data_IF_892329688869
#
_entry.id   IF_892329688869
#
_cell.length_a   1.000
_cell.length_b   1.000
_cell.length_c   1.000
_cell.angle_alpha   90.00
_cell.angle_beta   90.00
_cell.angle_gamma   90.00
#
_symmetry.space_group_name_H-M   'P 1'
#
loop_
_entity.id
_entity.type
_entity.pdbx_description
1 polymer ?
#
# COMPACT_ATOMS: atom_id res chain seq x y z
N UNK A 1 25.79 19.53 -46.17
CA UNK A 1 25.14 18.95 -45.44
C UNK A 1 24.90 20.26 -44.00
N UNK A 2 24.48 21.12 -43.16
CA UNK A 2 22.74 21.07 -43.14
C UNK A 2 22.92 19.37 -42.88
N UNK A 3 21.98 19.25 -41.67
CA UNK A 3 21.12 19.53 -40.28
C UNK A 3 21.45 19.00 -39.30
N UNK A 4 21.83 19.40 -38.36
CA UNK A 4 20.94 20.63 -37.21
C UNK A 4 21.82 20.55 -35.66
N UNK A 5 21.49 21.83 -35.25
CA UNK A 5 21.98 21.94 -33.69
C UNK A 5 20.61 22.64 -32.78
N UNK A 6 20.05 22.20 -32.39
CA UNK A 6 18.43 22.31 -31.72
C UNK A 6 18.93 21.72 -30.28
N UNK A 7 18.21 22.75 -29.54
CA UNK A 7 18.25 22.17 -27.87
C UNK A 7 17.18 21.56 -27.77
N UNK A 8 17.03 20.50 -26.44
CA UNK A 8 16.48 20.03 -26.00
C UNK A 8 16.70 20.47 -24.45
N UNK A 9 16.17 21.79 -24.64
CA UNK A 9 15.73 21.84 -23.17
C UNK A 9 14.91 21.34 -22.42
N UNK A 10 14.69 20.19 -22.11
CA UNK A 10 13.89 18.85 -21.35
C UNK A 10 12.91 19.94 -20.24
N UNK A 11 12.16 20.10 -20.37
CA UNK A 11 11.29 20.93 -19.53
C UNK A 11 10.88 20.04 -18.34
N UNK A 12 11.78 20.26 -17.11
CA UNK A 12 11.18 19.82 -16.06
C UNK A 12 9.26 20.12 -15.74
N UNK A 13 8.63 19.01 -16.22
CA UNK A 13 7.14 19.27 -16.24
C UNK A 13 6.87 18.53 -14.92
N UNK A 14 6.84 19.38 -14.09
CA UNK A 14 6.78 19.87 -12.38
C UNK A 14 5.11 18.91 -12.68
N UNK A 15 4.45 17.87 -12.50
CA UNK A 15 3.89 16.86 -12.13
C UNK A 15 3.27 17.71 -11.34
N UNK A 16 1.88 18.23 -11.42
CA UNK A 16 1.34 18.91 -10.79
C UNK A 16 0.22 17.48 -9.82
N UNK A 17 0.63 18.09 -8.39
CA UNK A 17 0.24 17.28 -7.87
C UNK A 17 -1.51 16.36 -7.76
N UNK A 18 -1.96 15.76 -7.94
CA UNK A 18 -3.07 15.43 -8.87
C UNK A 18 -3.64 15.94 -7.66
N UNK A 19 -4.68 16.44 -8.06
CA UNK A 19 -5.69 17.92 -7.38
C UNK A 19 -6.32 16.48 -6.16
N UNK A 20 -5.95 17.39 -4.82
CA UNK A 20 -6.33 16.46 -3.53
C UNK A 20 -7.38 16.13 -3.72
N UNK A 21 -8.04 15.20 -3.97
CA UNK A 21 -9.72 14.46 -3.50
C UNK A 21 -10.61 14.70 -2.43
N UNK A 22 -11.70 15.18 -2.12
CA UNK A 22 -12.04 15.08 -0.52
C UNK A 22 -12.41 14.07 0.05
N UNK A 23 -12.55 12.59 -1.04
CA UNK A 23 -11.91 11.39 -0.32
C UNK A 23 -10.93 11.19 0.43
N UNK A 24 -9.74 11.85 -0.11
CA UNK A 24 -7.91 11.55 0.31
C UNK A 24 -7.96 12.47 1.51
N UNK A 25 -8.83 13.85 1.62
CA UNK A 25 -8.90 14.78 3.03
C UNK A 25 -9.69 14.09 4.21
N UNK A 26 -10.27 13.81 3.59
CA UNK A 26 -11.65 13.31 4.81
C UNK A 26 -11.01 11.29 5.07
N UNK A 27 -10.34 10.75 4.10
CA UNK A 27 -9.51 9.39 4.91
C UNK A 27 -7.73 10.37 5.74
N UNK A 28 -7.05 11.23 5.21
CA UNK A 28 -6.24 11.81 5.66
C UNK A 28 -6.84 12.11 7.40
N UNK A 29 -7.87 12.65 7.32
CA UNK A 29 -8.46 13.03 9.03
C UNK A 29 -8.95 12.01 9.54
N UNK A 30 -9.45 11.07 8.80
CA UNK A 30 -9.89 9.97 9.73
C UNK A 30 -8.93 8.78 10.59
N UNK A 31 -7.95 8.31 9.43
CA UNK A 31 -6.32 8.38 10.20
C UNK A 31 -5.93 8.83 10.96
N UNK A 32 -5.73 10.21 10.83
CA UNK A 32 -5.34 10.91 12.20
C UNK A 32 -6.14 11.08 13.32
N UNK A 33 -7.45 10.79 13.23
CA UNK A 33 -8.57 10.85 14.12
C UNK A 33 -8.11 9.93 15.05
N UNK A 34 -8.14 8.90 14.20
CA UNK A 34 -7.92 7.39 14.89
C UNK A 34 -6.50 6.65 15.40
N UNK A 35 -5.57 7.74 15.33
CA UNK A 35 -4.16 7.28 15.44
C UNK A 35 -3.25 5.81 14.63
N UNK A 36 -4.12 6.14 13.34
CA UNK A 36 -3.33 5.15 12.60
C UNK A 36 -2.27 5.20 11.48
N UNK A 37 -1.20 6.53 11.67
CA UNK A 37 -0.47 6.66 11.28
C UNK A 37 0.47 7.29 12.04
N UNK A 38 1.41 6.73 13.08
CA UNK A 38 2.15 5.27 12.75
C UNK A 38 1.09 3.87 12.75
N UNK A 39 0.65 3.14 12.54
CA UNK A 39 0.02 2.40 12.72
C UNK A 39 0.95 1.44 13.32
N UNK A 40 0.57 0.14 14.71
CA UNK A 40 1.21 -0.58 15.21
C UNK A 40 0.86 -1.82 14.41
N UNK A 41 1.70 -3.11 14.01
CA UNK A 41 1.55 -3.65 13.18
C UNK A 41 2.05 -5.52 14.05
N UNK A 42 1.30 -6.30 13.98
CA UNK A 42 1.76 -7.47 14.50
C UNK A 42 3.16 -7.91 14.55
N UNK A 43 3.81 -8.77 15.62
CA UNK A 43 4.95 -9.13 15.96
C UNK A 43 5.17 -10.89 14.57
N UNK A 44 5.92 -11.08 14.21
CA UNK A 44 5.79 -12.52 13.30
C UNK A 44 7.71 -13.11 13.22
N UNK A 45 7.10 -14.24 12.87
CA UNK A 45 8.65 -14.78 12.60
C UNK A 45 8.38 -15.79 11.64
N UNK A 46 10.11 -16.14 10.88
CA UNK A 46 9.68 -17.35 10.00
C UNK A 46 11.28 -18.16 9.81
N UNK A 47 11.40 -19.05 9.26
CA UNK A 47 12.31 -20.13 9.42
C UNK A 47 12.67 -20.10 7.40
N UNK A 48 14.13 -19.80 8.25
CA UNK A 48 15.05 -19.99 6.54
C UNK A 48 15.43 -21.40 6.50
N UNK A 49 15.01 -22.28 4.89
CA UNK A 49 14.96 -23.28 5.05
C UNK A 49 16.93 -23.79 4.27
N UNK A 50 17.89 -23.29 4.94
CA UNK A 50 19.20 -23.51 4.63
C UNK A 50 19.58 -24.34 5.77
N UNK A 51 20.98 -24.28 5.99
CA UNK A 51 22.07 -25.31 6.67
C UNK A 51 23.26 -24.28 6.87
N UNK A 52 23.20 -24.27 8.60
CA UNK A 52 22.41 -24.36 9.71
C UNK A 52 20.63 -23.10 9.34
N UNK A 53 19.68 -24.04 9.61
CA UNK A 53 18.77 -23.40 9.62
C UNK A 53 18.47 -21.94 10.21
N UNK A 54 18.03 -21.16 9.76
CA UNK A 54 17.50 -19.94 10.86
C UNK A 54 16.79 -19.31 10.84
N UNK A 55 15.89 -18.91 12.33
CA UNK A 55 14.74 -18.39 12.66
C UNK A 55 15.14 -16.95 12.89
N UNK A 56 14.03 -16.29 11.91
CA UNK A 56 14.11 -14.59 11.80
C UNK A 56 12.51 -14.56 12.57
N UNK A 57 12.76 -13.20 13.58
CA UNK A 57 11.95 -12.74 14.00
C UNK A 57 11.47 -11.67 14.26
N UNK A 58 10.60 -10.82 13.90
CA UNK A 58 9.68 -9.67 13.58
C UNK A 58 9.19 -8.88 14.65
N UNK A 59 9.85 -7.97 15.06
CA UNK A 59 8.94 -6.96 16.36
C UNK A 59 9.41 -5.64 16.51
N UNK A 60 7.89 -4.79 16.73
CA UNK A 60 7.97 -3.51 17.23
C UNK A 60 7.61 -3.39 15.52
N UNK A 61 6.53 -4.01 14.98
CA UNK A 61 6.29 -3.62 13.30
C UNK A 61 5.13 -1.85 13.77
N UNK A 62 5.55 -1.30 12.81
CA UNK A 62 4.71 -0.29 12.56
C UNK A 62 4.25 0.31 10.83
N UNK A 63 3.39 0.64 10.55
CA UNK A 63 2.96 1.33 9.65
C UNK A 63 3.21 2.43 9.28
N UNK A 64 3.71 3.16 8.26
CA UNK A 64 3.54 4.82 8.29
C UNK A 64 3.75 5.10 7.03
N UNK A 65 2.79 6.55 6.65
CA UNK A 65 2.67 7.17 5.64
C UNK A 65 0.87 7.02 4.80
N UNK A 66 -0.08 6.26 5.89
CA UNK A 66 -1.27 5.89 5.76
C UNK A 66 -1.88 6.89 5.29
N UNK A 67 -1.84 8.23 5.72
CA UNK A 67 -2.65 9.05 5.99
C UNK A 67 -2.51 10.10 4.41
N UNK A 68 -1.29 9.38 3.85
CA UNK A 68 -0.63 10.60 2.45
C UNK A 68 -1.27 9.49 1.28
N UNK A 69 -0.68 7.83 1.54
CA UNK A 69 -0.97 7.53 -0.03
C UNK A 69 -2.17 6.55 -0.38
N UNK A 70 -2.89 6.85 0.08
CA UNK A 70 -4.15 6.00 -0.31
C UNK A 70 -5.24 7.36 -1.12
N UNK A 71 -5.34 6.45 -2.28
CA UNK A 71 -6.10 7.29 -3.41
C UNK A 71 -7.07 5.99 -3.83
N UNK A 72 -8.62 7.39 -4.71
CA UNK A 72 -9.20 6.54 -5.52
C UNK A 72 -8.47 5.82 -6.64
N UNK A 73 -8.94 4.77 -7.32
CA UNK A 73 -8.13 4.21 -8.09
C UNK A 73 -9.32 3.80 -9.77
N UNK A 74 -9.39 4.97 -10.60
CA UNK A 74 -10.54 4.50 -11.60
C UNK A 74 -12.14 4.80 -11.43
N UNK A 75 -12.93 4.44 -11.87
CA UNK A 75 -13.99 4.71 -11.52
C UNK A 75 -14.91 3.44 -10.89
N UNK A 76 -16.12 3.94 -9.98
CA UNK A 76 -16.62 2.77 -9.23
C UNK A 76 -17.47 2.19 -10.47
N UNK A 77 -17.77 0.66 -11.20
CA UNK A 77 -18.98 0.42 -11.55
C UNK A 77 -19.83 -0.68 -10.45
N UNK A 78 -21.28 -0.84 -11.67
CA UNK A 78 -21.89 -2.24 -10.84
C UNK A 78 -21.53 -3.21 -11.45
N UNK A 79 -21.99 -4.15 -10.18
CA UNK A 79 -21.64 -5.68 -10.48
C UNK A 79 -22.70 -5.94 -9.82
N UNK A 80 -23.81 -6.57 -10.52
CA UNK A 80 -25.10 -7.24 -10.32
C UNK A 80 -25.39 -6.03 -9.25
N UNK A 81 -26.36 -5.92 -8.07
CA UNK A 81 -26.74 -4.93 -7.38
C UNK A 81 -25.58 -4.38 -6.46
N UNK A 82 -24.25 -4.65 -6.35
CA UNK A 82 -23.01 -3.89 -5.19
C UNK A 82 -23.06 -2.88 -6.33
N UNK A 83 -22.37 -1.92 -5.67
CA UNK A 83 -20.67 -1.36 -6.12
C UNK A 83 -19.99 -1.71 -6.17
N UNK A 84 -18.41 -1.85 -6.86
CA UNK A 84 -17.57 -2.15 -6.91
C UNK A 84 -16.38 -0.67 -6.96
N UNK A 85 -15.63 -0.60 -6.53
CA UNK A 85 -14.82 0.80 -6.05
C UNK A 85 -13.33 0.50 -5.51
N UNK A 86 -12.59 1.07 -6.33
CA UNK A 86 -10.84 0.47 -6.23
C UNK A 86 -10.43 1.58 -5.00
N UNK A 87 -9.27 1.48 -4.28
CA UNK A 87 -8.28 2.51 -3.92
C UNK A 87 -7.14 1.63 -4.27
N UNK A 88 -6.31 2.50 -4.13
CA UNK A 88 -4.38 2.20 -4.16
C UNK A 88 -3.85 3.02 -3.25
N UNK A 89 -2.93 2.22 -2.89
CA UNK A 89 -1.76 3.15 -2.58
C UNK A 89 -0.20 2.79 -3.08
N UNK A 90 0.82 3.57 -2.59
CA UNK A 90 2.03 3.36 -2.57
C UNK A 90 2.80 4.67 -1.62
N UNK A 91 3.94 3.88 -1.48
CA UNK A 91 4.78 4.31 -0.35
C UNK A 91 4.13 4.56 0.75
N UNK A 92 3.66 3.56 1.08
CA UNK A 92 3.60 3.14 2.97
C UNK A 92 4.90 2.51 2.81
N UNK A 93 5.22 2.54 3.99
CA UNK A 93 6.35 2.25 4.95
C UNK A 93 6.53 1.67 5.81
N UNK A 94 7.18 0.32 5.95
CA UNK A 94 6.87 -0.72 7.04
C UNK A 94 8.14 -0.91 7.32
N UNK A 95 7.98 -0.48 8.77
CA UNK A 95 9.56 -0.47 9.87
C UNK A 95 9.19 -1.96 10.58
N UNK A 96 10.16 -3.11 10.69
CA UNK A 96 10.43 -3.90 12.34
C UNK A 96 11.97 -3.94 12.65
N UNK A 97 12.05 -4.20 13.67
CA UNK A 97 12.91 -4.71 14.52
C UNK A 97 12.87 -6.16 14.30
N UNK A 98 13.90 -6.69 13.02
CA UNK A 98 14.45 -7.98 12.98
C UNK A 98 15.71 -8.27 14.23
N UNK A 99 15.43 -9.98 14.78
CA UNK A 99 16.40 -10.81 14.99
C UNK A 99 16.36 -11.75 14.21
N UNK A 100 18.06 -12.17 13.79
CA UNK A 100 18.34 -13.79 13.82
C UNK A 100 19.63 -14.14 14.44
N UNK A 101 20.22 -15.44 14.61
CA UNK A 101 20.87 -16.04 15.58
C UNK A 101 22.04 -15.24 15.99
N UNK A 102 22.56 -14.51 15.17
CA UNK A 102 23.76 -13.69 15.31
C UNK A 102 24.36 -12.32 14.95
N UNK A 103 21.95 -11.67 14.79
CA UNK A 103 23.04 -10.24 14.52
C UNK A 103 21.02 -9.83 14.32
N UNK A 104 21.24 -8.42 15.22
CA UNK A 104 20.00 -7.84 15.25
C UNK A 104 19.93 -6.90 14.48
N UNK A 105 19.10 -5.88 13.32
CA UNK A 105 18.87 -5.39 12.17
C UNK A 105 17.53 -4.96 12.09
N UNK A 106 17.66 -3.78 11.67
CA UNK A 106 16.36 -2.83 10.92
C UNK A 106 15.84 -3.18 9.49
N UNK A 107 14.66 -3.85 9.87
CA UNK A 107 13.41 -3.63 8.59
C UNK A 107 12.90 -3.00 8.13
N UNK A 108 13.00 -2.70 6.32
CA UNK A 108 11.90 -1.68 5.94
C UNK A 108 11.47 -2.08 4.68
N UNK A 109 10.13 -1.99 4.46
CA UNK A 109 9.59 -2.65 3.52
C UNK A 109 8.61 -1.93 3.04
N UNK A 110 8.88 -1.12 1.59
CA UNK A 110 8.14 -0.03 1.04
C UNK A 110 6.75 -0.88 -0.10
N UNK A 111 5.67 -0.32 0.34
CA UNK A 111 4.70 -0.91 -0.93
C UNK A 111 4.88 -0.20 -1.65
N UNK A 112 5.22 -0.62 -3.47
CA UNK A 112 5.69 0.12 -4.57
C UNK A 112 4.01 -0.10 -5.25
N UNK A 113 3.14 -0.97 -5.15
CA UNK A 113 1.70 -0.44 -5.43
C UNK A 113 0.76 -1.85 -5.15
N UNK A 114 -0.28 -0.58 -4.84
CA UNK A 114 -1.48 -2.02 -4.38
C UNK A 114 -2.79 -1.58 -5.13
N UNK A 115 -3.76 -2.42 -4.82
CA UNK A 115 -5.05 -2.05 -5.33
C UNK A 115 -5.76 -3.02 -4.75
N UNK A 116 -7.05 -2.58 -3.90
CA UNK A 116 -8.00 -2.85 -3.25
C UNK A 116 -9.34 -2.56 -3.53
N UNK A 117 -10.01 -4.00 -4.34
CA UNK A 117 -11.14 -3.71 -4.07
C UNK A 117 -12.41 -3.53 -3.11
N UNK A 118 -13.18 -2.75 -2.91
CA UNK A 118 -13.90 -2.27 -2.32
C UNK A 118 -15.26 -2.60 -2.63
N UNK A 119 -16.18 -3.60 -2.34
CA UNK A 119 -17.19 -4.19 -2.01
C UNK A 119 -18.53 -3.06 -1.73
N UNK A 120 -19.48 -2.77 -2.21
CA UNK A 120 -20.29 -1.31 -1.46
C UNK A 120 -21.34 -1.97 -2.05
N UNK A 121 -23.09 -1.85 -1.14
CA UNK A 121 -23.92 -1.82 -1.04
C UNK A 121 -24.66 -0.78 -0.89
N UNK A 122 -26.20 -0.70 -1.12
CA UNK A 122 -27.02 0.10 -0.56
C UNK A 122 -27.76 -0.36 0.45
N UNK A 123 -27.71 0.44 1.73
CA UNK A 123 -29.66 -0.40 2.76
C UNK A 123 -30.17 0.42 2.35
N UNK A 124 -30.95 0.19 3.32
CA UNK A 124 -32.68 0.36 3.26
C UNK A 124 -32.88 1.52 3.55
N UNK A 125 -31.94 2.62 3.78
CA UNK A 125 -32.47 4.08 4.11
C UNK A 125 -31.35 4.60 3.19
N UNK A 126 -30.62 3.90 1.88
CA UNK A 126 -30.30 4.78 0.93
C UNK A 126 -28.74 5.07 1.25
N UNK A 127 -28.60 4.57 2.04
CA UNK A 127 -26.84 4.63 2.84
C UNK A 127 -25.91 3.80 2.14
N UNK A 128 -24.39 3.96 2.21
CA UNK A 128 -23.31 3.29 1.55
C UNK A 128 -22.97 1.91 2.46
N UNK A 129 -23.14 1.23 2.33
CA UNK A 129 -22.42 -0.17 3.48
C UNK A 129 -21.28 -0.76 2.86
N UNK A 130 -20.48 -0.67 3.73
CA UNK A 130 -18.94 -1.23 2.84
C UNK A 130 -19.54 -2.88 3.49
N UNK A 131 -19.49 -3.80 2.81
CA UNK A 131 -19.39 -4.86 2.56
C UNK A 131 -18.41 -6.30 2.81
N UNK A 132 -17.33 -5.37 1.57
CA UNK A 132 -15.78 -6.47 1.44
C UNK A 132 -14.88 -5.54 1.46
N UNK A 133 -13.24 -6.05 1.70
CA UNK A 133 -12.35 -5.36 1.64
C UNK A 133 -11.56 -6.52 0.94
N UNK A 134 -10.97 -6.40 -0.47
CA UNK A 134 -9.93 -7.41 -1.04
C UNK A 134 -8.46 -6.81 -1.48
N UNK A 135 -7.23 -7.39 -1.19
CA UNK A 135 -6.40 -6.95 -2.49
C UNK A 135 -6.67 -7.66 -3.36
N UNK A 136 -6.40 -6.78 -4.37
CA UNK A 136 -6.41 -7.35 -5.89
C UNK A 136 -4.80 -7.43 -6.22
N UNK A 137 -3.93 -6.72 -5.96
CA UNK A 137 -2.57 -6.87 -6.21
C UNK A 137 -1.76 -6.06 -4.65
N UNK A 138 -0.71 -6.07 -4.96
CA UNK A 138 0.55 -5.81 -3.77
C UNK A 138 1.40 -6.10 -4.08
N UNK A 139 2.09 -5.20 -4.26
CA UNK A 139 3.60 -5.36 -4.68
C UNK A 139 4.82 -4.49 -3.91
N UNK A 140 5.55 -5.04 -3.10
CA UNK A 140 6.32 -4.44 -1.71
C UNK A 140 8.01 -4.94 -2.13
N UNK A 141 8.49 -3.62 -2.19
CA UNK A 141 9.75 -3.74 -2.19
C UNK A 141 10.65 -4.07 -0.72
N UNK A 142 11.43 -4.53 -0.69
CA UNK A 142 12.91 -4.64 0.47
C UNK A 142 13.38 -3.62 0.64
N UNK A 143 13.40 -2.90 1.23
CA UNK A 143 14.88 -1.25 1.14
C UNK A 143 15.79 -1.56 2.38
N UNK A 144 15.68 -2.47 3.11
CA UNK A 144 16.13 -2.89 4.52
C UNK A 144 16.25 -3.88 4.84
N UNK A 145 16.89 -5.10 5.00
CA UNK A 145 18.12 -5.00 5.07
C UNK A 145 18.62 -4.67 3.43
N UNK A 146 19.74 -4.41 2.69
CA UNK A 146 19.99 -4.29 1.36
C UNK A 146 20.53 -5.84 0.90
N UNK A 147 21.18 -6.64 1.68
CA UNK A 147 21.45 -7.52 1.69
C UNK A 147 21.61 -8.39 3.19
N UNK A 148 20.68 -9.70 3.19
CA UNK A 148 20.43 -10.13 4.18
C UNK A 148 22.55 -10.85 5.17
N UNK A 149 22.99 -11.43 4.20
CA UNK A 149 24.01 -12.50 4.12
C UNK A 149 24.57 -12.00 2.38
N UNK A 150 26.23 -12.48 2.61
CA UNK A 150 26.84 -12.58 1.45
C UNK A 150 26.28 -13.72 0.05
N UNK A 151 25.40 -14.30 0.79
CA UNK A 151 25.09 -15.43 -0.40
C UNK A 151 23.52 -14.86 -1.25
N UNK A 152 23.89 -14.29 -2.17
CA UNK A 152 22.74 -13.85 -2.88
C UNK A 152 21.53 -14.62 -3.27
N UNK A 153 22.01 -16.28 -3.07
CA UNK A 153 20.22 -16.55 -3.45
C UNK A 153 19.83 -16.63 -1.95
N UNK A 154 20.57 -16.76 -0.54
CA UNK A 154 19.88 -16.39 0.41
C UNK A 154 19.10 -15.68 1.04
N UNK A 155 19.55 -14.22 0.64
CA UNK A 155 19.16 -12.91 -0.14
C UNK A 155 18.25 -12.60 -0.16
N UNK A 156 17.98 -13.46 -1.68
CA UNK A 156 16.84 -13.42 -2.59
C UNK A 156 15.71 -13.89 -1.61
N UNK A 157 15.91 -15.09 -1.22
CA UNK A 157 14.91 -15.81 -0.53
C UNK A 157 14.32 -15.58 0.81
N UNK A 158 15.32 -14.69 2.10
CA UNK A 158 15.00 -14.06 2.61
C UNK A 158 13.64 -12.87 2.19
N UNK A 159 14.48 -12.32 1.08
CA UNK A 159 13.59 -11.26 0.78
C UNK A 159 11.67 -11.35 -0.02
N UNK A 160 12.21 -12.87 -0.30
CA UNK A 160 10.53 -13.30 -0.61
C UNK A 160 9.81 -13.56 0.58
N UNK A 161 10.30 -14.56 1.17
CA UNK A 161 9.63 -14.83 2.70
C UNK A 161 9.44 -13.76 3.40
N UNK A 162 10.06 -12.51 3.50
CA UNK A 162 9.90 -11.37 3.79
C UNK A 162 8.09 -10.95 3.57
N UNK A 163 8.37 -10.51 2.20
CA UNK A 163 7.62 -10.14 1.27
C UNK A 163 6.22 -10.88 1.58
N UNK A 164 6.00 -12.62 1.77
CA UNK A 164 5.12 -13.33 1.71
C UNK A 164 4.63 -12.92 3.21
N UNK A 165 5.13 -13.00 4.29
CA UNK A 165 4.55 -12.37 5.87
C UNK A 165 4.35 -10.95 5.95
N UNK A 166 5.01 -10.08 4.88
CA UNK A 166 4.03 -8.57 5.17
C UNK A 166 3.07 -8.49 4.44
N UNK A 167 2.92 -9.37 3.47
CA UNK A 167 1.27 -9.54 2.43
C UNK A 167 0.33 -10.42 3.40
N UNK A 168 0.78 -11.32 3.77
CA UNK A 168 -0.27 -12.51 5.33
C UNK A 168 -0.68 -10.70 5.88
N UNK A 169 0.14 -10.70 6.90
CA UNK A 169 -0.10 -9.16 7.79
C UNK A 169 -1.49 -8.16 7.20
N UNK A 170 -0.66 -7.57 6.20
CA UNK A 170 -1.23 -6.58 5.55
C UNK A 170 -2.70 -7.14 5.29
N UNK A 171 -3.10 -8.33 4.13
CA UNK A 171 -4.07 -8.45 4.21
C UNK A 171 -4.73 -8.38 5.52
N UNK A 172 -4.53 -8.97 6.97
CA UNK A 172 -5.37 -9.33 8.26
C UNK A 172 -5.39 -7.72 8.46
N UNK A 173 -4.49 -6.52 8.38
CA UNK A 173 -4.72 -5.17 8.50
C UNK A 173 -5.95 -4.73 7.73
N UNK A 174 -6.26 -5.07 6.56
CA UNK A 174 -7.05 -4.32 5.68
C UNK A 174 -8.36 -5.00 6.12
N UNK A 175 -8.74 -5.94 6.98
CA UNK A 175 -9.66 -6.54 7.41
C UNK A 175 -9.93 -6.44 8.52
N UNK A 176 -9.38 -5.58 9.55
CA UNK A 176 -9.29 -5.44 10.86
C UNK A 176 -10.34 -4.54 11.17
N UNK A 177 -11.08 -4.28 12.83
CA UNK A 177 -12.18 -3.00 12.83
C UNK A 177 -11.10 -1.72 12.36
N UNK A 178 -10.31 -0.87 12.59
CA UNK A 178 -10.02 0.23 12.45
C UNK A 178 -9.78 0.85 11.28
N UNK A 179 -9.47 -0.12 10.20
CA UNK A 179 -8.95 0.50 8.63
C UNK A 179 -10.67 0.47 8.03
N UNK A 180 -11.20 -1.04 8.25
CA UNK A 180 -12.73 -0.41 8.02
C UNK A 180 -13.40 0.78 8.52
N UNK A 181 -13.27 0.79 9.81
CA UNK A 181 -14.06 2.05 9.91
C UNK A 181 -13.66 3.81 9.60
N UNK A 182 -12.25 3.72 9.57
CA UNK A 182 -11.86 4.76 8.74
C UNK A 182 -13.03 4.59 7.33
N UNK A 183 -12.72 3.74 6.50
CA UNK A 183 -13.31 3.53 5.24
C UNK A 183 -15.09 3.43 5.16
N UNK A 184 -15.26 3.27 6.04
CA UNK A 184 -16.97 3.22 6.60
C UNK A 184 -17.04 4.83 6.32
N UNK A 185 -16.62 5.55 7.46
CA UNK A 185 -16.88 6.75 7.98
C UNK A 185 -16.20 7.50 6.64
N UNK A 186 -15.21 7.78 5.60
CA UNK A 186 -15.05 8.40 4.78
C UNK A 186 -16.44 8.17 3.22
N UNK A 187 -16.70 6.80 3.16
CA UNK A 187 -17.57 6.51 2.25
C UNK A 187 -19.31 6.95 2.47
N UNK A 188 -19.51 7.17 4.09
CA UNK A 188 -20.56 7.91 4.68
C UNK A 188 -20.46 9.52 4.63
N UNK A 189 -19.42 10.31 4.23
CA UNK A 189 -19.72 11.42 4.31
C UNK A 189 -19.12 12.09 2.51
N UNK A 190 -19.29 11.25 2.05
CA UNK A 190 -18.85 11.51 0.23
C UNK A 190 -19.00 10.54 -0.72
N UNK A 191 -20.06 10.23 -1.77
CA UNK A 191 -19.71 9.29 -2.43
C UNK A 191 -18.31 9.25 -3.07
N UNK A 192 -18.03 8.17 -3.78
CA UNK A 192 -16.72 7.90 -4.84
C UNK A 192 -16.67 8.46 -5.79
N UNK A 193 -15.09 8.98 -6.16
CA UNK A 193 -15.20 9.52 -7.62
C UNK A 193 -15.86 9.04 -9.03
N UNK A 194 -17.01 9.20 -9.46
CA UNK A 194 -17.71 8.51 -10.25
C UNK A 194 -16.53 8.94 -11.71
N UNK A 195 -15.75 10.17 -11.93
CA UNK A 195 -14.83 10.36 -12.75
C UNK A 195 -13.63 10.42 -12.68
N UNK A 196 -12.92 9.34 -13.72
CA UNK A 196 -11.73 9.00 -13.56
C UNK A 196 -10.35 10.24 -13.19
N UNK A 197 -9.57 10.20 -12.15
CA UNK A 197 -8.21 10.53 -12.08
C UNK A 197 -7.57 10.55 -13.06
N UNK A 198 -7.15 11.22 -14.64
CA UNK A 198 -6.49 10.58 -15.39
C UNK A 198 -4.92 10.40 -14.71
N UNK A 199 -4.94 9.14 -14.27
CA UNK A 199 -3.77 8.42 -14.80
C UNK A 199 -3.24 7.89 -15.98
N UNK A 200 -2.91 8.29 -16.40
CA UNK A 200 -2.36 8.10 -17.80
C UNK A 200 -0.66 7.83 -17.52
N UNK A 201 -0.58 6.42 -17.77
CA UNK A 201 0.89 5.93 -18.09
C UNK A 201 1.40 5.74 -19.21
N UNK A 202 1.42 7.61 -19.52
CA UNK A 202 2.21 7.76 -20.76
C UNK A 202 3.67 6.77 -20.25
N UNK A 203 3.12 5.28 -21.25
CA UNK A 203 4.55 5.06 -21.50
C UNK A 203 5.72 5.83 -23.04
N UNK A 204 6.61 6.45 -22.53
CA UNK A 204 7.55 6.89 -23.29
C UNK A 204 8.33 5.66 -23.71
N UNK A 205 8.12 5.62 -25.27
CA UNK A 205 8.88 5.22 -26.40
C UNK A 205 10.07 5.87 -26.45
#
# INVERSE_FOLDING_TARGET
>A
ALIFATLVAGALAATVPPKETPFAKNFQKEVKEQNLDPVSLPDFEFVLPWAPTETVKFSKGKGEGLSEVVRPYGPCYKRNDELVCHVSFSGLTLTYQAVAPEKTFDVEVVTQHSLLELLLSKTADGKTELKNVRYLALHLFVKKPVTFNDDRKQTVLFDEKLKEKVVEVLKQEAVSKPFKEVLVKVLAQEPFPTEAGNTSFDVAE
#
